data_IF_981776326132
#
_entry.id   IF_981776326132
#
_cell.length_a   1.000
_cell.length_b   1.000
_cell.length_c   1.000
_cell.angle_alpha   90.00
_cell.angle_beta   90.00
_cell.angle_gamma   90.00
#
_symmetry.space_group_name_H-M   'P 1'
#
loop_
_entity.id
_entity.type
_entity.pdbx_description
1 polymer ?
#
# COMPACT_ATOMS: atom_id res chain seq x y z
N UNK A 1 24.66 -25.01 0.38
CA UNK A 1 24.45 -23.99 0.27
C UNK A 1 23.77 -23.93 -1.78
N UNK A 2 22.57 -24.46 -2.10
CA UNK A 2 22.31 -24.30 -3.46
C UNK A 2 22.10 -23.11 -4.04
N UNK A 3 22.98 -22.73 -5.67
CA UNK A 3 22.95 -21.67 -5.94
C UNK A 3 21.65 -21.82 -7.06
N UNK A 4 20.54 -21.11 -7.01
CA UNK A 4 19.75 -21.93 -8.64
C UNK A 4 20.54 -21.29 -9.62
N UNK A 5 20.23 -21.94 -10.53
CA UNK A 5 20.37 -21.59 -11.98
C UNK A 5 19.01 -20.96 -12.88
N UNK A 6 19.93 -20.39 -13.63
CA UNK A 6 18.95 -18.75 -14.17
C UNK A 6 17.32 -19.23 -15.12
N UNK A 7 17.29 -20.57 -15.03
CA UNK A 7 15.60 -20.82 -15.35
C UNK A 7 14.76 -20.46 -13.75
N UNK A 8 14.87 -20.35 -12.99
CA UNK A 8 14.16 -20.17 -11.65
C UNK A 8 13.55 -18.94 -11.56
N UNK A 9 14.49 -17.83 -12.27
CA UNK A 9 14.10 -16.23 -11.93
C UNK A 9 13.25 -15.90 -12.94
N UNK A 10 13.12 -16.38 -14.03
CA UNK A 10 11.94 -16.21 -14.90
C UNK A 10 10.49 -16.81 -14.37
N UNK A 11 10.14 -17.88 -13.75
CA UNK A 11 9.23 -18.65 -12.75
C UNK A 11 9.13 -17.93 -11.70
N UNK A 12 10.30 -17.81 -10.86
CA UNK A 12 9.62 -16.25 -9.78
C UNK A 12 9.27 -15.46 -10.69
N UNK A 13 9.93 -14.35 -10.97
CA UNK A 13 9.24 -13.37 -11.80
C UNK A 13 8.03 -13.62 -11.97
N UNK A 14 7.04 -14.44 -13.08
CA UNK A 14 5.83 -14.65 -13.08
C UNK A 14 5.11 -15.11 -11.75
N UNK A 15 6.09 -15.65 -11.06
CA UNK A 15 5.14 -16.33 -9.70
C UNK A 15 4.55 -14.93 -9.03
N UNK A 16 5.19 -14.37 -9.29
CA UNK A 16 6.01 -12.66 -8.26
C UNK A 16 4.87 -12.23 -8.71
N UNK A 17 4.59 -11.96 -9.93
CA UNK A 17 3.85 -11.27 -10.79
C UNK A 17 2.32 -11.56 -10.67
N UNK A 18 1.72 -12.80 -10.79
CA UNK A 18 0.89 -13.15 -10.71
C UNK A 18 0.55 -13.06 -8.92
N UNK A 19 1.05 -13.22 -8.23
CA UNK A 19 0.71 -12.89 -6.73
C UNK A 19 0.83 -11.36 -6.67
N UNK A 20 1.42 -10.56 -7.25
CA UNK A 20 1.29 -8.83 -7.43
C UNK A 20 -0.27 -8.29 -7.85
N UNK A 21 -0.97 -9.00 -9.17
CA UNK A 21 -2.17 -9.14 -9.86
C UNK A 21 -3.28 -9.43 -8.75
N UNK A 22 -3.07 -10.91 -8.16
CA UNK A 22 -4.09 -11.21 -7.01
C UNK A 22 -3.87 -10.00 -6.04
N UNK A 23 -2.95 -9.68 -5.56
CA UNK A 23 -3.13 -8.91 -4.32
C UNK A 23 -3.62 -7.26 -4.79
N UNK A 24 -3.58 -6.67 -6.09
CA UNK A 24 -4.14 -5.68 -6.46
C UNK A 24 -5.90 -5.87 -6.84
N UNK A 25 -6.15 -7.35 -7.32
CA UNK A 25 -7.34 -7.41 -7.10
C UNK A 25 -8.30 -7.43 -6.21
N UNK A 26 -7.34 -8.05 -5.20
CA UNK A 26 -7.94 -7.85 -3.56
C UNK A 26 -8.10 -6.51 -3.10
N UNK A 27 -7.16 -5.52 -3.39
CA UNK A 27 -7.45 -4.56 -2.94
C UNK A 27 -8.22 -3.94 -3.14
N UNK A 28 -8.58 -3.67 -4.53
CA UNK A 28 -9.64 -3.26 -5.71
C UNK A 28 -11.12 -3.58 -5.15
N UNK A 29 -11.29 -4.84 -4.73
CA UNK A 29 -12.52 -5.52 -4.10
C UNK A 29 -12.37 -4.66 -3.10
N UNK A 30 -11.66 -4.58 -1.99
CA UNK A 30 -11.74 -4.14 -0.92
C UNK A 30 -11.84 -2.87 -0.86
N UNK A 31 -11.34 -1.57 -1.91
CA UNK A 31 -11.31 0.05 -2.27
C UNK A 31 -13.15 -0.05 -2.48
N UNK A 32 -13.78 -0.92 -2.91
CA UNK A 32 -15.36 -0.89 -3.72
C UNK A 32 -16.42 -1.40 -2.58
N UNK A 33 -16.04 -2.27 -1.83
CA UNK A 33 -16.46 -2.39 0.00
C UNK A 33 -16.51 -1.50 0.37
N UNK A 34 -15.28 -0.73 0.82
CA UNK A 34 -15.10 0.15 1.90
C UNK A 34 -15.06 1.33 1.09
N UNK A 35 -15.84 2.36 0.41
CA UNK A 35 -15.43 3.30 -0.39
C UNK A 35 -15.13 4.88 0.70
N UNK A 36 -15.58 4.72 2.16
CA UNK A 36 -15.86 5.74 3.23
C UNK A 36 -13.84 5.85 3.33
N UNK A 37 -13.71 4.38 3.66
CA UNK A 37 -12.58 4.07 4.08
C UNK A 37 -11.50 4.24 3.11
N UNK A 38 -11.69 4.38 1.85
CA UNK A 38 -10.70 5.28 0.30
C UNK A 38 -10.94 6.04 0.43
N UNK A 39 -11.74 6.73 0.51
CA UNK A 39 -12.34 8.43 0.34
C UNK A 39 -11.20 8.72 1.46
N UNK A 40 -11.15 8.35 2.70
CA UNK A 40 -10.19 8.56 3.80
C UNK A 40 -8.62 8.91 3.51
N UNK A 41 -8.41 7.61 3.37
CA UNK A 41 -7.15 7.15 2.55
C UNK A 41 -6.54 8.70 1.77
N UNK A 42 -7.19 8.54 0.63
CA UNK A 42 -7.44 9.52 -0.32
C UNK A 42 -6.96 11.34 0.22
N UNK A 43 -8.08 11.42 1.22
CA UNK A 43 -8.03 12.84 1.84
C UNK A 43 -7.01 13.04 2.59
N UNK A 44 -6.36 12.02 3.44
CA UNK A 44 -4.73 12.39 3.97
C UNK A 44 -3.39 12.45 3.56
N UNK A 45 -3.50 11.31 1.97
CA UNK A 45 -2.96 11.39 1.30
C UNK A 45 -2.50 12.99 0.80
N UNK A 46 -3.65 13.39 -0.02
CA UNK A 46 -3.34 14.83 -0.55
C UNK A 46 -3.52 16.16 0.22
N UNK A 47 -3.74 15.84 1.13
CA UNK A 47 -3.66 16.88 2.11
C UNK A 47 -2.14 16.67 2.83
N UNK A 48 -1.61 15.80 2.96
CA UNK A 48 0.06 15.43 3.39
C UNK A 48 1.07 16.20 2.13
N UNK A 49 0.42 15.41 1.29
CA UNK A 49 0.87 16.33 -0.20
C UNK A 49 1.13 17.76 -0.59
N UNK A 50 -0.23 18.39 -0.50
CA UNK A 50 -0.48 20.01 -0.31
C UNK A 50 0.26 20.63 0.68
N UNK A 51 0.35 19.82 1.99
CA UNK A 51 1.73 20.22 3.00
C UNK A 51 3.00 19.85 2.56
N UNK A 52 3.37 19.41 1.85
CA UNK A 52 4.55 19.37 1.28
C UNK A 52 5.21 17.51 2.30
N UNK A 53 4.61 17.24 2.96
CA UNK A 53 4.98 16.16 4.05
C UNK A 53 4.95 14.44 2.97
N UNK A 54 6.07 13.82 3.66
CA UNK A 54 6.04 12.29 2.29
C UNK A 54 5.38 11.80 3.89
N UNK A 55 5.07 10.49 3.33
CA UNK A 55 4.27 9.68 4.34
C UNK A 55 4.49 7.77 3.70
N UNK A 56 4.59 7.23 4.61
CA UNK A 56 4.26 5.72 4.19
C UNK A 56 3.30 5.47 3.99
N UNK A 57 2.63 4.36 3.14
CA UNK A 57 1.30 3.97 2.90
C UNK A 57 0.72 3.37 4.35
N UNK A 58 1.71 1.78 4.50
CA UNK A 58 1.69 1.78 5.65
C UNK A 58 1.07 2.11 7.33
N UNK A 59 1.84 3.26 7.36
CA UNK A 59 1.20 3.82 8.87
C UNK A 59 0.37 5.06 8.32
N UNK A 60 -0.58 5.36 7.29
CA UNK A 60 -1.14 5.63 6.82
C UNK A 60 -2.16 4.57 7.16
N UNK A 61 -1.80 3.65 6.59
CA UNK A 61 -3.33 2.38 6.72
C UNK A 61 -3.23 2.00 8.69
N UNK A 62 -2.20 2.39 9.15
CA UNK A 62 -2.77 1.95 10.66
C UNK A 62 -3.94 3.18 11.19
N UNK A 63 -2.86 4.27 10.68
CA UNK A 63 -4.13 5.99 10.41
C UNK A 63 -5.83 5.56 10.79
N UNK A 64 -5.67 5.19 9.33
CA UNK A 64 -7.14 5.07 8.83
C UNK A 64 -7.86 3.75 9.93
N UNK A 65 -7.21 2.87 9.86
CA UNK A 65 -7.87 1.63 11.06
C UNK A 65 -8.47 2.05 12.23
N UNK A 66 -7.49 2.91 12.92
CA UNK A 66 -7.56 3.81 14.48
C UNK A 66 -9.00 4.57 13.62
N UNK A 67 -8.86 5.21 12.91
CA UNK A 67 -10.09 6.42 12.52
C UNK A 67 -11.29 5.43 12.56
N UNK A 68 -11.44 4.75 11.41
CA UNK A 68 -12.66 3.59 11.21
C UNK A 68 -13.39 3.44 12.52
N UNK A 69 -12.15 2.30 13.39
CA UNK A 69 -12.74 1.95 14.82
C UNK A 69 -13.09 2.98 15.84
N UNK A 70 -12.30 4.13 15.95
CA UNK A 70 -12.69 4.72 17.09
C UNK A 70 -13.93 6.05 16.55
N UNK A 71 -13.34 6.87 15.27
CA UNK A 71 -14.32 7.82 14.85
C UNK A 71 -15.55 7.51 14.40
N UNK A 72 -15.38 6.41 13.32
CA UNK A 72 -16.42 5.90 12.88
C UNK A 72 -17.21 4.91 13.09
N UNK A 73 -16.81 4.65 14.55
CA UNK A 73 -17.32 3.14 15.25
C UNK A 73 -18.05 2.24 14.70
N UNK A 74 -16.77 1.84 13.51
CA UNK A 74 -16.47 0.40 12.77
C UNK A 74 -16.14 -0.45 13.74
N UNK A 75 -16.64 -0.75 14.40
CA UNK A 75 -16.18 -2.35 15.07
C UNK A 75 -15.76 -3.20 14.55
N UNK A 76 -14.52 -4.23 14.66
CA UNK A 76 -14.01 -5.05 13.98
C UNK A 76 -14.00 -4.42 12.38
N UNK A 77 -13.82 -3.42 12.18
CA UNK A 77 -12.78 -2.83 10.80
C UNK A 77 -11.82 -3.69 10.96
N UNK A 78 -11.57 -4.09 9.40
CA UNK A 78 -10.37 -5.01 8.95
C UNK A 78 -9.58 -4.10 7.48
N UNK A 79 -8.35 -3.94 7.79
CA UNK A 79 -7.87 -3.53 6.97
C UNK A 79 -6.71 -4.73 6.62
N UNK A 80 -5.86 -4.72 5.91
CA UNK A 80 -4.65 -6.50 5.62
C UNK A 80 -3.61 -5.34 5.21
N UNK A 81 -2.80 -5.66 5.74
CA UNK A 81 -1.10 -5.16 5.06
C UNK A 81 -0.61 -5.50 4.20
N UNK A 82 -1.18 -6.56 3.68
CA UNK A 82 -0.93 -7.46 2.16
C UNK A 82 -1.29 -6.24 0.98
N UNK A 83 -2.51 -4.93 1.28
CA UNK A 83 -3.04 -4.34 0.50
C UNK A 83 -2.02 -3.20 0.34
N UNK A 84 -1.02 -3.13 1.14
CA UNK A 84 -0.15 -1.55 1.01
C UNK A 84 -0.03 -0.96 -0.43
N UNK A 85 0.90 -2.17 -0.57
CA UNK A 85 1.42 -2.03 -2.13
C UNK A 85 0.72 -1.81 -3.39
N UNK A 86 -0.04 -2.60 -3.26
CA UNK A 86 -1.77 -2.13 -4.18
C UNK A 86 -1.77 -1.16 -3.87
N UNK A 87 -2.82 -0.18 -2.80
CA UNK A 87 -3.14 1.06 -2.57
C UNK A 87 -2.31 2.18 -2.35
N UNK A 88 -0.85 1.97 -2.60
CA UNK A 88 0.36 2.81 -2.99
C UNK A 88 0.44 3.47 -4.44
N UNK A 89 0.10 2.05 -5.39
CA UNK A 89 0.10 1.57 -6.64
C UNK A 89 -1.24 2.82 -7.19
N UNK A 90 -2.33 2.42 -7.21
CA UNK A 90 -3.74 2.38 -7.01
C UNK A 90 -3.67 4.17 -6.83
N UNK A 91 -3.46 4.95 -5.46
CA UNK A 91 -3.19 6.03 -4.57
C UNK A 91 -2.22 7.15 -5.94
N UNK A 92 -1.00 6.83 -6.46
CA UNK A 92 -0.66 7.56 -7.40
C UNK A 92 -1.06 7.38 -8.52
N UNK A 93 -1.36 6.13 -9.08
CA UNK A 93 -2.62 6.48 -10.54
C UNK A 93 -3.42 7.14 -10.57
N UNK A 94 -4.40 6.98 -9.41
CA UNK A 94 -5.43 8.31 -9.35
C UNK A 94 -4.84 9.37 -8.83
N UNK A 95 -3.60 9.54 -8.23
CA UNK A 95 -3.53 11.47 -7.72
C UNK A 95 -1.88 11.37 -7.85
N UNK A 96 -1.77 11.30 -9.42
CA UNK A 96 -0.22 11.26 -9.59
C UNK A 96 0.19 12.58 -8.93
N UNK A 97 -0.17 13.63 -8.06
CA UNK A 97 0.88 14.81 -7.10
C UNK A 97 0.92 14.67 -5.64
N UNK A 98 0.36 13.02 -5.42
CA UNK A 98 0.82 12.64 -4.37
C UNK A 98 2.28 11.88 -4.53
N UNK A 99 2.67 11.20 -5.44
CA UNK A 99 3.53 10.27 -5.42
C UNK A 99 4.62 10.58 -5.09
N UNK A 100 5.49 12.06 -5.07
CA UNK A 100 6.24 12.43 -4.89
C UNK A 100 6.74 12.09 -3.66
N UNK A 101 5.47 11.98 -2.58
CA UNK A 101 5.71 12.32 -1.38
C UNK A 101 5.25 10.64 -0.70
N UNK A 102 4.71 9.49 -1.04
CA UNK A 102 4.85 8.53 -1.01
C UNK A 102 6.25 7.88 -0.59
N UNK A 103 6.50 7.50 0.38
CA UNK A 103 7.53 6.37 0.85
C UNK A 103 7.25 5.52 0.69
N UNK A 104 8.18 4.59 -0.45
CA UNK A 104 8.00 3.16 -0.89
C UNK A 104 9.79 3.02 0.14
N UNK A 105 9.38 2.25 0.83
CA UNK A 105 10.79 1.46 1.44
C UNK A 105 11.89 1.06 0.36
N UNK A 106 12.69 0.70 1.05
CA UNK A 106 14.24 0.43 0.83
C UNK A 106 14.28 -0.51 2.01
N UNK A 107 14.75 -1.43 2.32
CA UNK A 107 15.85 -2.39 3.62
C UNK A 107 16.34 -3.03 3.01
N UNK A 108 17.26 -4.00 3.39
CA UNK A 108 18.20 -3.84 4.81
C UNK A 108 19.72 -3.65 4.62
N UNK A 109 19.81 -2.91 3.76
CA UNK A 109 21.22 -2.21 3.80
C UNK A 109 21.24 -0.75 4.07
N UNK A 110 20.08 -0.21 4.25
CA UNK A 110 20.48 1.16 4.25
C UNK A 110 21.16 1.52 5.59
N UNK A 111 22.22 0.37 6.54
CA UNK A 111 22.05 -0.14 7.41
C UNK A 111 23.66 -0.72 7.54
N UNK A 112 24.24 -0.67 6.54
CA UNK A 112 26.03 -0.89 6.63
C UNK A 112 26.59 0.22 6.34
N UNK A 113 26.54 1.54 7.62
CA UNK A 113 27.80 1.89 7.35
C UNK A 113 28.47 1.30 8.27
#
# INVERSE_FOLDING_TARGET
MRYYDGGDAEQMALFDASKGERFREQAESWIEANPKAWAYIVSQATLSASMGRSFGMKALCEHVRWHMEVSERQEGFKLNNNYTSAFTRILCEQHPEVAPYVKTRSAAVDLCA
#
